data_IF_700368447523
#
_entry.id   IF_700368447523
#
_cell.length_a   1.000
_cell.length_b   1.000
_cell.length_c   1.000
_cell.angle_alpha   90.00
_cell.angle_beta   90.00
_cell.angle_gamma   90.00
#
_symmetry.space_group_name_H-M   'P 1'
#
loop_
_entity.id
_entity.type
_entity.pdbx_description
1 polymer ?
#
# COMPACT_ATOMS: atom_id res chain seq x y z
N UNK A 1 8.79 -16.19 4.53
CA UNK A 1 7.74 -16.30 3.30
C UNK A 1 6.71 -14.84 3.64
N UNK A 2 7.17 -13.58 3.77
CA UNK A 2 6.77 -12.12 4.31
C UNK A 2 5.32 -11.92 3.96
N UNK A 3 4.43 -11.64 4.59
CA UNK A 3 2.80 -11.30 4.76
C UNK A 3 2.39 -10.27 4.09
N UNK A 4 3.99 -9.67 2.83
CA UNK A 4 3.04 -8.15 2.11
C UNK A 4 2.12 -8.76 1.38
N UNK A 5 2.35 -9.44 0.46
CA UNK A 5 1.61 -10.28 -0.95
C UNK A 5 -0.24 -10.70 -0.34
N UNK A 6 -0.28 -10.44 0.70
CA UNK A 6 -1.76 -10.76 0.63
C UNK A 6 -2.56 -9.74 1.30
N UNK A 7 -3.78 -8.61 1.17
CA UNK A 7 -4.52 -8.03 1.47
C UNK A 7 -5.15 -8.53 3.23
N UNK A 8 -4.27 -7.47 4.15
CA UNK A 8 -4.32 -7.80 5.91
C UNK A 8 -5.94 -8.08 6.44
N UNK A 9 -6.74 -7.42 5.19
CA UNK A 9 -8.51 -7.46 5.53
C UNK A 9 -9.22 -9.08 5.06
N UNK A 10 -8.63 -8.75 3.77
CA UNK A 10 -9.56 -9.92 3.18
C UNK A 10 -9.02 -11.27 2.75
N UNK A 11 -7.59 -11.14 2.82
CA UNK A 11 -6.79 -12.22 2.16
C UNK A 11 -6.50 -12.46 0.81
N UNK A 12 -6.94 -11.78 0.00
CA UNK A 12 -6.71 -11.70 -1.29
C UNK A 12 -5.01 -11.45 -1.56
N UNK A 13 -4.97 -12.17 -2.92
CA UNK A 13 -3.56 -11.93 -3.12
C UNK A 13 -3.57 -10.73 -3.97
N UNK A 14 -2.37 -10.15 -3.19
CA UNK A 14 -1.68 -8.88 -3.80
C UNK A 14 -0.89 -8.68 -5.07
N UNK A 15 -0.42 -10.08 -5.61
CA UNK A 15 0.39 -10.11 -6.38
C UNK A 15 -0.17 -10.01 -8.12
N UNK A 16 0.56 -9.32 -8.65
CA UNK A 16 -0.28 -8.44 -9.87
C UNK A 16 0.68 -9.52 -11.38
N UNK A 17 0.34 -9.27 -12.23
CA UNK A 17 1.55 -9.68 -13.67
C UNK A 17 2.66 -9.86 -13.51
N UNK A 18 3.28 -10.95 -13.92
CA UNK A 18 5.07 -11.26 -13.39
C UNK A 18 5.66 -10.38 -14.14
N UNK A 19 6.53 -9.80 -13.72
CA UNK A 19 7.44 -8.93 -14.10
C UNK A 19 8.35 -9.37 -15.25
N UNK A 20 8.58 -8.84 -16.22
CA UNK A 20 9.24 -9.59 -17.53
C UNK A 20 10.98 -9.22 -16.58
N UNK A 21 11.47 -10.69 -17.08
CA UNK A 21 12.69 -11.46 -16.04
C UNK A 21 13.68 -10.00 -16.43
N UNK A 22 13.93 -9.57 -17.34
CA UNK A 22 14.76 -8.60 -17.85
C UNK A 22 14.55 -6.92 -17.28
N UNK A 23 13.62 -6.55 -16.55
CA UNK A 23 12.94 -5.56 -15.81
C UNK A 23 13.05 -6.02 -14.50
N UNK A 24 12.83 -7.02 -13.68
CA UNK A 24 13.00 -7.53 -12.54
C UNK A 24 14.15 -6.64 -11.52
N UNK A 25 15.26 -6.62 -11.70
CA UNK A 25 16.69 -5.83 -11.40
C UNK A 25 15.99 -4.45 -10.81
N UNK A 26 15.02 -3.39 -12.17
CA UNK A 26 14.28 -2.22 -11.78
C UNK A 26 13.76 -1.50 -10.79
N UNK A 27 12.97 -3.19 -10.67
CA UNK A 27 12.04 -3.26 -9.59
C UNK A 27 13.00 -4.31 -8.15
N UNK A 28 14.02 -4.17 -8.00
CA UNK A 28 14.78 -5.09 -6.79
C UNK A 28 14.45 -6.30 -6.49
N UNK A 29 14.42 -6.79 -7.89
CA UNK A 29 14.41 -8.45 -7.95
C UNK A 29 12.69 -9.11 -7.59
N UNK A 30 12.10 -8.04 -7.33
CA UNK A 30 10.70 -8.45 -7.60
C UNK A 30 10.06 -9.32 -8.67
N UNK A 31 9.22 -10.35 -8.50
CA UNK A 31 8.54 -11.16 -9.31
C UNK A 31 7.58 -11.04 -10.64
N UNK A 32 6.46 -10.57 -9.32
CA UNK A 32 5.37 -9.81 -9.60
C UNK A 32 5.60 -8.01 -9.59
N UNK A 33 4.16 -7.51 -10.12
CA UNK A 33 3.90 -6.23 -10.03
C UNK A 33 3.03 -6.50 -8.55
N UNK A 34 2.78 -5.07 -7.94
CA UNK A 34 1.87 -5.12 -6.71
C UNK A 34 0.27 -4.00 -7.62
N UNK A 35 -0.75 -5.08 -6.59
CA UNK A 35 -2.12 -4.81 -7.08
C UNK A 35 -2.29 -3.39 -6.06
N UNK A 36 -1.28 -3.37 -4.66
CA UNK A 36 -1.93 -2.30 -3.79
C UNK A 36 -1.81 -1.10 -4.51
N UNK A 37 -3.15 -0.24 -4.47
CA UNK A 37 -3.02 0.92 -4.63
C UNK A 37 -2.49 2.14 -3.52
N UNK A 38 -1.67 2.88 -3.89
CA UNK A 38 -0.65 3.95 -2.93
C UNK A 38 -2.38 5.10 -2.80
N UNK A 39 -2.66 5.60 -1.42
CA UNK A 39 -3.51 6.79 -1.55
C UNK A 39 -2.49 8.07 -0.64
N UNK A 40 -2.63 8.90 -0.99
CA UNK A 40 -1.84 9.45 -0.66
C UNK A 40 -2.94 11.03 -0.37
N UNK A 41 -2.48 11.56 0.94
CA UNK A 41 -3.43 12.94 1.71
C UNK A 41 -2.06 14.15 1.01
N UNK A 42 -2.98 14.76 -0.20
CA UNK A 42 -2.33 16.31 -0.15
C UNK A 42 -1.74 17.14 1.42
N UNK A 43 -1.05 17.83 1.21
CA UNK A 43 -0.01 18.86 2.56
C UNK A 43 -0.24 17.72 4.10
N UNK A 44 0.06 16.51 3.32
CA UNK A 44 0.35 15.67 4.61
C UNK A 44 1.81 15.42 4.16
N UNK A 45 1.80 14.69 3.22
CA UNK A 45 3.67 14.08 2.95
C UNK A 45 3.39 13.73 1.16
N UNK A 46 4.28 14.32 0.55
CA UNK A 46 4.47 14.11 -0.51
C UNK A 46 4.97 12.92 -1.33
N UNK A 47 3.78 11.72 -0.88
CA UNK A 47 3.94 10.31 -1.39
C UNK A 47 2.66 9.69 -0.96
N UNK A 48 2.52 7.82 -0.68
CA UNK A 48 1.58 7.11 -0.17
C UNK A 48 1.85 7.29 1.19
N UNK A 49 0.66 7.69 1.63
CA UNK A 49 0.27 7.31 3.37
C UNK A 49 -0.08 5.53 3.66
N UNK A 50 -1.13 5.29 2.57
CA UNK A 50 -1.47 4.25 3.23
C UNK A 50 -1.48 3.48 1.77
N UNK A 51 -1.92 1.97 1.60
CA UNK A 51 -1.93 1.56 1.13
C UNK A 51 -3.95 0.77 0.91
N UNK A 52 -4.07 0.89 -0.09
CA UNK A 52 -5.64 0.19 -0.68
C UNK A 52 -5.72 -1.29 -1.12
N UNK A 53 -6.46 -1.84 -0.78
CA UNK A 53 -6.49 -3.19 -1.67
C UNK A 53 -7.90 -3.01 -2.33
N UNK A 54 -7.80 -3.45 -3.94
CA UNK A 54 -8.73 -3.19 -4.85
C UNK A 54 -9.69 -3.94 -4.94
N UNK A 55 -9.62 -5.30 -4.56
CA UNK A 55 -10.73 -6.49 -4.08
C UNK A 55 -11.69 -5.59 -3.35
N UNK A 56 -11.48 -5.88 -1.55
CA UNK A 56 -12.08 -5.12 -0.82
C UNK A 56 -12.48 -3.69 0.28
N UNK A 57 -11.44 -3.02 -0.84
CA UNK A 57 -11.08 -1.57 -0.49
C UNK A 57 -10.58 -0.96 0.58
N UNK A 58 -10.00 -2.20 1.52
CA UNK A 58 -9.12 -1.96 2.85
C UNK A 58 -8.55 -1.21 2.98
N UNK A 59 -8.10 -0.54 3.80
CA UNK A 59 -7.16 0.42 4.06
C UNK A 59 -6.10 -0.18 5.53
N UNK A 60 -4.83 0.49 5.13
CA UNK A 60 -3.99 0.04 6.19
C UNK A 60 -3.02 1.36 6.02
N UNK A 61 -2.11 1.45 7.06
CA UNK A 61 -0.83 2.88 7.08
C UNK A 61 0.15 1.78 6.10
N UNK A 62 1.02 2.85 5.45
CA UNK A 62 2.38 2.36 4.88
C UNK A 62 3.32 2.66 6.18
N UNK A 63 3.37 3.41 7.25
CA UNK A 63 4.68 3.72 8.44
C UNK A 63 3.69 2.74 9.55
N UNK A 64 4.41 2.19 10.01
CA UNK A 64 4.72 1.35 11.28
C UNK A 64 3.54 2.90 12.65
N UNK A 65 3.02 2.02 13.26
CA UNK A 65 2.65 2.84 14.65
C UNK A 65 3.79 3.63 15.61
N UNK A 66 3.22 4.41 16.15
CA UNK A 66 4.44 5.77 16.22
C UNK A 66 5.13 6.24 15.06
N UNK A 67 4.81 6.19 14.05
CA UNK A 67 6.12 6.95 13.05
C UNK A 67 5.33 8.49 13.11
N UNK A 68 5.86 9.57 12.95
CA UNK A 68 5.10 10.70 12.66
C UNK A 68 4.59 11.19 11.74
N UNK A 69 4.68 10.50 10.77
CA UNK A 69 3.73 10.60 8.90
C UNK A 69 2.49 9.62 9.56
N UNK A 70 2.60 8.46 9.98
CA UNK A 70 1.28 8.05 10.63
C UNK A 70 0.30 9.17 11.81
N UNK A 71 1.09 9.57 12.59
CA UNK A 71 0.37 10.61 13.49
C UNK A 71 -0.40 12.10 12.74
N UNK A 72 0.49 12.55 12.26
CA UNK A 72 -0.12 13.83 11.09
C UNK A 72 -0.86 13.29 10.33
N UNK A 73 -1.26 12.18 9.83
CA UNK A 73 -2.26 11.67 8.74
C UNK A 73 -3.32 11.17 9.26
N UNK A 74 -3.45 10.90 10.80
CA UNK A 74 -4.81 9.96 11.70
C UNK A 74 -6.14 11.40 11.85
N UNK A 75 -5.72 12.52 11.55
CA UNK A 75 -6.93 13.33 11.52
C UNK A 75 -7.62 12.63 9.89
N UNK A 76 -6.99 12.67 9.49
CA UNK A 76 -7.71 12.47 8.19
C UNK A 76 -8.65 10.51 7.88
N UNK A 77 -8.00 10.10 8.86
CA UNK A 77 -8.38 8.64 8.88
C UNK A 77 -9.84 8.74 9.82
N UNK A 78 -11.10 9.07 9.28
CA UNK A 78 -12.39 8.98 9.89
C UNK A 78 -13.04 9.94 9.22
N UNK A 79 -13.07 11.00 9.05
CA UNK A 79 -13.64 11.86 7.92
C UNK A 79 -14.14 11.55 6.65
N UNK A 80 -15.25 10.95 6.49
CA UNK A 80 -15.69 10.47 5.45
C UNK A 80 -15.40 11.21 4.34
N UNK A 81 -14.46 10.64 3.86
CA UNK A 81 -14.37 10.82 1.91
C UNK A 81 -15.87 10.42 1.50
N UNK A 82 -16.54 11.16 1.39
CA UNK A 82 -17.97 10.96 0.36
C UNK A 82 -17.93 11.49 -0.50
#
# INVERSE_FOLDING_TARGET
MTTLDTCPHCGTSQLGSRIPTEQRLAYGGASHYSRTLGVEIPGVYDGVLYWRCPDCGGRWHRFPPGHHLRQRAEPYVGVGIR
#
